data_IF_938947816583
#
_entry.id   IF_938947816583
#
_cell.length_a   1.000
_cell.length_b   1.000
_cell.length_c   1.000
_cell.angle_alpha   90.00
_cell.angle_beta   90.00
_cell.angle_gamma   90.00
#
_symmetry.space_group_name_H-M   'P 1'
#
loop_
_entity.id
_entity.type
_entity.pdbx_description
1 polymer ?
#
# COMPACT_ATOMS: atom_id res chain seq x y z
N UNK A 1 -8.07 -2.11 -0.90
CA UNK A 1 -8.40 -1.46 0.27
C UNK A 1 -7.51 -0.07 0.71
N UNK A 2 -7.50 0.58 1.49
CA UNK A 2 -7.19 1.64 2.05
C UNK A 2 -6.69 0.96 3.20
N UNK A 3 -5.23 1.47 3.65
CA UNK A 3 -4.46 1.16 5.15
C UNK A 3 -4.43 2.51 5.79
N UNK A 4 -5.24 3.16 6.35
CA UNK A 4 -4.79 4.29 7.27
C UNK A 4 -4.41 4.95 8.77
N UNK A 5 -4.23 3.57 9.43
CA UNK A 5 -3.74 3.43 10.53
C UNK A 5 -4.75 2.82 11.18
N UNK A 6 -4.85 2.52 12.78
CA UNK A 6 -5.97 2.28 13.74
C UNK A 6 -5.84 3.35 14.84
N UNK A 7 -4.72 4.64 15.27
CA UNK A 7 -5.19 5.55 15.83
C UNK A 7 -6.13 6.12 15.59
N UNK A 8 -7.27 6.27 16.36
CA UNK A 8 -8.08 7.40 16.42
C UNK A 8 -8.12 8.35 16.30
N UNK A 9 -7.26 9.55 16.74
CA UNK A 9 -6.55 10.70 16.58
C UNK A 9 -5.51 10.98 15.41
N UNK A 10 -4.45 10.38 15.58
CA UNK A 10 -3.90 10.25 14.16
C UNK A 10 -3.83 9.21 13.63
N UNK A 11 -4.40 8.92 12.65
CA UNK A 11 -4.91 7.24 11.96
C UNK A 11 -3.24 7.17 10.71
N UNK A 12 -3.24 8.36 10.01
CA UNK A 12 -2.14 8.19 9.08
C UNK A 12 -0.17 7.89 10.37
N UNK A 13 -0.49 8.46 11.44
CA UNK A 13 1.14 7.84 12.16
C UNK A 13 1.40 6.73 12.99
N UNK A 14 0.78 5.69 12.27
CA UNK A 14 0.39 3.86 12.61
C UNK A 14 1.47 3.17 11.98
N UNK A 15 2.50 2.59 13.00
CA UNK A 15 3.19 1.33 12.31
C UNK A 15 2.15 0.50 12.25
N UNK A 16 1.97 -0.39 11.44
CA UNK A 16 0.94 -1.75 11.82
C UNK A 16 2.46 -2.77 12.27
N UNK A 17 1.72 -3.95 13.54
CA UNK A 17 2.49 -4.72 13.86
C UNK A 17 2.60 -5.77 12.82
N UNK A 18 3.34 -7.25 12.33
CA UNK A 18 3.24 -8.01 12.00
C UNK A 18 1.56 -9.16 12.17
N UNK A 19 1.14 -9.13 13.22
CA UNK A 19 -0.06 -10.13 13.68
C UNK A 19 -0.87 -9.23 13.44
N UNK A 20 -1.00 -7.99 12.95
CA UNK A 20 -2.03 -7.08 12.49
C UNK A 20 -2.30 -7.05 11.00
N UNK A 21 -1.07 -7.22 10.37
CA UNK A 21 -1.57 -7.51 8.90
C UNK A 21 -1.27 -8.78 8.24
N UNK A 22 -1.31 -9.89 9.25
CA UNK A 22 -1.29 -11.11 9.46
C UNK A 22 -3.09 -11.37 9.42
N UNK A 23 -3.63 -10.70 10.40
CA UNK A 23 -5.02 -10.63 10.05
C UNK A 23 -5.99 -10.58 8.61
N UNK A 24 -5.12 -9.61 8.20
CA UNK A 24 -5.65 -9.24 6.61
C UNK A 24 -5.32 -10.17 5.53
N UNK A 25 -4.29 -10.99 5.60
CA UNK A 25 -4.45 -12.12 4.88
C UNK A 25 -4.96 -13.68 4.55
N UNK A 26 -5.59 -13.92 5.35
CA UNK A 26 -7.18 -14.22 4.88
C UNK A 26 -8.76 -13.74 4.57
N UNK A 27 -8.76 -12.15 5.19
CA UNK A 27 -9.47 -11.31 4.12
C UNK A 27 -8.80 -11.23 2.60
N UNK A 28 -7.58 -10.83 2.65
CA UNK A 28 -7.80 -10.54 1.46
C UNK A 28 -7.49 -11.99 0.11
N UNK A 29 -6.79 -12.91 0.70
CA UNK A 29 -7.21 -14.20 -0.26
C UNK A 29 -8.87 -14.87 -0.47
N UNK A 30 -9.71 -14.07 0.83
CA UNK A 30 -11.23 -14.23 -0.02
C UNK A 30 -11.35 -13.41 -0.64
N UNK A 31 -11.29 -12.34 -0.62
CA UNK A 31 -11.52 -11.09 -2.03
C UNK A 31 -11.05 -11.38 -3.20
N UNK A 32 -9.71 -11.81 -2.90
CA UNK A 32 -9.32 -12.02 -4.53
C UNK A 32 -10.19 -12.97 -5.49
N UNK A 33 -10.85 -14.02 -4.54
CA UNK A 33 -11.43 -15.39 -5.17
C UNK A 33 -12.99 -14.46 -6.06
N UNK A 34 -13.17 -13.25 -5.21
CA UNK A 34 -14.59 -12.54 -6.03
C UNK A 34 -14.34 -11.81 -6.97
N UNK A 35 -12.92 -10.88 -7.41
CA UNK A 35 -12.78 -9.64 -8.29
C UNK A 35 -11.74 -10.41 -9.08
N UNK A 36 -11.06 -9.64 -10.27
CA UNK A 36 -10.46 -9.52 -11.05
C UNK A 36 -8.92 -9.31 -10.41
N UNK A 37 -9.22 -8.03 -9.65
CA UNK A 37 -7.90 -7.33 -9.49
C UNK A 37 -8.29 -6.79 -7.85
N UNK A 38 -6.64 -6.63 -7.17
CA UNK A 38 -6.99 -6.27 -5.66
C UNK A 38 -6.13 -5.36 -5.56
N UNK A 39 -6.63 -4.01 -5.08
CA UNK A 39 -5.27 -2.67 -5.20
C UNK A 39 -5.26 -2.52 -3.74
N UNK A 40 -4.06 -2.68 -3.32
CA UNK A 40 -3.77 -2.17 -1.63
C UNK A 40 -3.06 -0.76 -1.54
N UNK A 41 -3.24 0.06 -0.84
CA UNK A 41 -2.47 1.10 -0.62
C UNK A 41 -2.56 1.57 0.71
N UNK A 42 -1.19 1.61 1.06
CA UNK A 42 -0.73 2.02 2.40
C UNK A 42 -0.83 3.99 2.23
N UNK A 43 -1.48 4.02 3.59
CA UNK A 43 -1.75 5.81 3.50
C UNK A 43 -1.40 6.57 4.65
N UNK A 44 -0.57 5.58 5.29
CA UNK A 44 0.07 5.93 6.83
C UNK A 44 1.80 6.76 6.52
N UNK A 45 1.67 7.14 5.85
CA UNK A 45 3.02 8.38 5.52
C UNK A 45 3.73 8.62 6.72
N UNK A 46 2.86 9.21 7.55
CA UNK A 46 3.78 9.95 8.42
C UNK A 46 4.91 9.07 8.94
N UNK A 47 6.36 9.18 9.05
CA UNK A 47 7.42 8.91 9.92
C UNK A 47 7.97 7.68 8.79
N UNK A 48 7.53 7.68 7.40
CA UNK A 48 7.51 7.33 6.57
C UNK A 48 6.83 5.80 6.81
N UNK A 49 5.96 5.26 7.75
CA UNK A 49 5.29 3.83 7.80
C UNK A 49 4.91 3.24 6.70
N UNK A 50 3.90 3.86 5.77
CA UNK A 50 3.26 3.38 4.42
C UNK A 50 4.23 2.33 3.71
N UNK A 51 5.51 2.60 3.02
CA UNK A 51 6.81 2.15 2.39
C UNK A 51 7.06 0.90 2.97
N UNK A 52 7.73 0.94 4.40
CA UNK A 52 7.70 -0.21 5.66
C UNK A 52 6.48 -1.24 5.49
N UNK A 53 5.30 -1.14 5.80
CA UNK A 53 3.94 -1.60 6.09
C UNK A 53 3.49 -2.52 4.78
N UNK A 54 3.86 -1.66 3.42
CA UNK A 54 3.35 -2.73 2.27
C UNK A 54 4.86 -3.72 2.21
N UNK A 55 6.41 -3.31 2.10
CA UNK A 55 7.05 -4.68 1.64
C UNK A 55 6.44 -5.59 3.20
N UNK A 56 6.00 -4.79 4.24
CA UNK A 56 5.45 -6.34 5.75
C UNK A 56 4.59 -7.22 4.20
N UNK A 57 3.34 -6.44 4.03
CA UNK A 57 2.32 -7.10 3.65
C UNK A 57 2.49 -7.93 2.46
N UNK A 58 3.22 -7.24 1.62
CA UNK A 58 3.97 -8.21 0.41
C UNK A 58 4.73 -9.62 0.83
N UNK A 59 5.36 -9.50 1.81
CA UNK A 59 5.98 -10.76 2.51
C UNK A 59 4.93 -11.80 2.93
N UNK A 60 4.09 -11.31 3.66
CA UNK A 60 3.01 -12.03 4.18
C UNK A 60 2.46 -12.43 2.86
N UNK A 61 2.01 -11.63 1.87
CA UNK A 61 1.37 -12.06 1.04
C UNK A 61 1.86 -13.65 0.14
N UNK A 62 3.36 -13.84 0.66
CA UNK A 62 4.38 -14.47 -0.18
C UNK A 62 4.44 -13.99 -1.50
N UNK A 63 4.38 -12.80 -2.14
CA UNK A 63 4.37 -12.21 -3.15
C UNK A 63 6.29 -11.08 -3.43
N UNK A 64 6.60 -11.55 -4.19
CA UNK A 64 8.31 -10.59 -4.56
C UNK A 64 7.59 -9.67 -5.42
N UNK A 65 8.49 -8.49 -5.02
CA UNK A 65 8.35 -7.08 -5.57
C UNK A 65 8.55 -7.25 -7.01
N UNK A 66 8.95 -8.28 -8.18
CA UNK A 66 8.85 -8.56 -9.31
C UNK A 66 7.79 -8.89 -10.01
N UNK A 67 7.43 -9.57 -8.67
CA UNK A 67 5.58 -10.38 -9.05
C UNK A 67 4.64 -8.68 -9.26
N UNK A 68 5.40 -7.66 -8.75
CA UNK A 68 4.17 -6.70 -8.64
C UNK A 68 4.33 -5.95 -10.03
N UNK A 69 3.20 -5.78 -10.74
CA UNK A 69 3.65 -4.52 -11.92
C UNK A 69 3.83 -2.82 -11.51
N UNK A 70 4.56 -2.95 -12.07
CA UNK A 70 4.92 -1.52 -11.53
C UNK A 70 4.18 -0.28 -12.37
N UNK A 71 2.92 -0.31 -11.64
CA UNK A 71 2.08 1.10 -12.29
C UNK A 71 2.97 2.26 -11.41
N UNK A 72 3.97 2.78 -11.72
CA UNK A 72 4.58 4.00 -11.59
C UNK A 72 3.29 4.86 -11.61
N UNK A 73 2.99 5.41 -10.09
CA UNK A 73 2.13 6.22 -10.06
C UNK A 73 2.70 7.83 -10.85
N UNK A 74 2.64 7.59 -11.70
CA UNK A 74 3.00 9.04 -12.55
C UNK A 74 3.82 10.13 -11.54
N UNK A 75 4.52 10.25 -12.16
CA UNK A 75 5.32 10.82 -11.03
C UNK A 75 4.90 12.48 -10.83
N UNK A 76 4.46 13.19 -9.86
CA UNK A 76 4.25 14.48 -10.17
C UNK A 76 5.06 15.32 -10.94
N UNK A 77 6.73 14.99 -10.31
CA UNK A 77 7.64 15.58 -11.77
C UNK A 77 7.47 15.53 -13.01
N UNK A 78 7.06 14.22 -13.79
CA UNK A 78 6.64 13.58 -14.75
C UNK A 78 5.24 14.81 -15.48
N UNK A 79 4.71 15.18 -14.47
CA UNK A 79 3.36 16.21 -15.03
C UNK A 79 4.21 17.52 -15.71
N UNK A 80 4.97 18.13 -13.90
CA UNK A 80 5.56 19.29 -13.63
C UNK A 80 6.55 19.76 -15.08
N UNK A 81 7.47 18.77 -15.17
CA UNK A 81 8.05 18.85 -16.72
C UNK A 81 7.38 19.34 -17.74
N UNK A 82 6.41 18.50 -18.25
CA UNK A 82 5.60 18.36 -19.42
C UNK A 82 4.67 20.09 -19.10
N UNK A 83 4.62 20.90 -17.94
CA UNK A 83 3.72 21.80 -17.78
C UNK A 83 5.02 23.16 -18.18
N UNK A 84 6.09 22.88 -18.07
CA UNK A 84 6.97 23.95 -18.89
C UNK A 84 7.21 24.23 -20.12
N UNK A 85 6.52 23.65 -20.85
CA UNK A 85 6.61 24.05 -22.34
C UNK A 85 5.55 24.95 -22.68
N UNK A 86 5.34 25.96 -22.55
CA UNK A 86 4.40 26.66 -23.43
C UNK A 86 4.87 28.23 -22.91
#
# INVERSE_FOLDING_TARGET
VRFHGRYERFPYAYMYKEEELKEWVPILKNIETQVKEVWLYFNNHFKAHAPINALKMIQLLGLKIEDLTPHAQLSLFGFLEKGKGK
#
